data_IF_844568354763
#
_entry.id   IF_844568354763
#
_cell.length_a   1.000
_cell.length_b   1.000
_cell.length_c   1.000
_cell.angle_alpha   90.00
_cell.angle_beta   90.00
_cell.angle_gamma   90.00
#
_symmetry.space_group_name_H-M   'P 1'
#
loop_
_entity.id
_entity.type
_entity.pdbx_description
1 polymer ?
#
# COMPACT_ATOMS: atom_id res chain seq x y z
N UNK A 1 4.47 9.33 18.65
CA UNK A 1 4.89 9.57 17.46
C UNK A 1 3.40 10.19 16.91
N UNK A 2 3.75 11.84 16.58
CA UNK A 2 2.94 12.63 16.20
C UNK A 2 2.28 12.11 14.75
N UNK A 3 1.33 12.72 14.75
CA UNK A 3 0.34 12.55 13.16
C UNK A 3 1.62 13.49 11.98
N UNK A 4 2.03 14.58 12.23
CA UNK A 4 2.73 15.16 11.05
C UNK A 4 4.08 13.60 11.04
N UNK A 5 4.65 13.47 12.07
CA UNK A 5 5.80 12.62 11.83
C UNK A 5 5.16 11.61 10.72
N UNK A 6 4.24 11.31 11.41
CA UNK A 6 3.72 9.54 10.15
C UNK A 6 3.54 10.27 8.73
N UNK A 7 2.84 11.39 8.69
CA UNK A 7 2.64 12.11 7.57
C UNK A 7 3.70 12.21 6.35
N UNK A 8 4.58 12.57 6.90
CA UNK A 8 5.82 12.68 6.77
C UNK A 8 6.48 11.34 6.02
N UNK A 9 6.52 9.74 6.59
CA UNK A 9 7.24 8.85 6.38
C UNK A 9 6.19 8.69 5.00
N UNK A 10 4.84 8.68 5.14
CA UNK A 10 4.11 7.76 4.22
C UNK A 10 4.27 9.06 2.99
N UNK A 11 4.58 10.10 2.90
CA UNK A 11 5.58 11.25 1.95
C UNK A 11 6.40 10.40 1.40
N UNK A 12 8.01 10.12 2.17
CA UNK A 12 8.75 9.62 1.90
C UNK A 12 8.75 8.50 1.03
N UNK A 13 7.80 7.38 1.44
CA UNK A 13 7.12 6.18 0.85
C UNK A 13 7.16 6.60 -0.50
N UNK A 14 5.98 7.41 -0.86
CA UNK A 14 5.23 7.33 -2.02
C UNK A 14 7.02 8.25 -2.92
N UNK A 15 7.39 8.99 -2.18
CA UNK A 15 8.11 9.54 -3.05
C UNK A 15 9.55 8.51 -3.81
N UNK A 16 9.83 7.19 -2.75
CA UNK A 16 10.61 6.26 -3.37
C UNK A 16 10.25 5.47 -4.45
N UNK A 17 9.02 5.45 -4.56
CA UNK A 17 8.25 4.30 -5.14
C UNK A 17 7.93 5.30 -6.58
N UNK A 18 7.54 6.20 -6.46
CA UNK A 18 7.67 7.63 -7.64
C UNK A 18 9.40 7.18 -8.31
N UNK A 19 10.14 7.40 -7.76
CA UNK A 19 11.79 7.44 -8.29
C UNK A 19 11.97 6.11 -8.81
N UNK A 20 11.52 5.19 -8.25
CA UNK A 20 11.21 3.59 -8.85
C UNK A 20 10.66 3.51 -10.47
N UNK A 21 9.30 4.61 -10.69
CA UNK A 21 8.73 3.95 -11.70
C UNK A 21 9.71 5.14 -12.63
N UNK A 22 9.83 5.76 -12.26
CA UNK A 22 10.60 7.05 -13.49
C UNK A 22 11.68 6.32 -13.73
N UNK A 23 12.60 5.57 -13.58
CA UNK A 23 13.36 4.76 -14.19
C UNK A 23 12.76 3.60 -14.89
N UNK A 24 11.44 3.21 -15.04
CA UNK A 24 11.16 1.77 -15.75
C UNK A 24 10.93 2.65 -17.47
N UNK A 25 11.11 1.49 -18.08
CA UNK A 25 11.10 1.67 -19.54
C UNK A 25 9.83 2.71 -19.95
N UNK A 26 9.65 3.46 -20.73
CA UNK A 26 9.23 3.77 -21.87
C UNK A 26 8.00 4.96 -21.27
N UNK A 27 8.46 5.13 -19.95
CA UNK A 27 7.30 6.03 -19.20
C UNK A 27 7.29 7.34 -19.84
N UNK A 28 6.17 7.89 -19.54
CA UNK A 28 6.16 9.16 -20.35
C UNK A 28 5.87 10.40 -18.84
N UNK A 29 4.98 9.97 -17.91
CA UNK A 29 4.85 10.84 -17.31
C UNK A 29 4.42 10.02 -15.55
N UNK A 30 4.73 11.08 -14.48
CA UNK A 30 3.99 10.11 -13.24
C UNK A 30 2.81 11.33 -12.75
N UNK A 31 1.75 10.88 -12.90
CA UNK A 31 0.94 12.05 -11.95
C UNK A 31 0.58 11.68 -10.11
N UNK A 32 0.06 12.28 -9.47
CA UNK A 32 -0.17 12.02 -8.01
C UNK A 32 -1.54 13.23 -8.39
N UNK A 33 -2.55 12.16 -7.38
CA UNK A 33 -3.86 12.63 -7.89
C UNK A 33 -3.86 14.34 -7.05
N UNK A 34 -4.75 15.20 -7.02
CA UNK A 34 -4.56 16.61 -6.49
C UNK A 34 -5.91 16.29 -5.42
N UNK A 35 -5.80 16.79 -3.96
CA UNK A 35 -6.61 16.98 -2.89
C UNK A 35 -6.67 14.91 -2.58
N UNK A 36 -7.96 14.89 -1.97
CA UNK A 36 -8.29 13.50 -1.53
C UNK A 36 -8.81 12.39 -3.09
N UNK A 37 -8.07 11.61 -3.26
CA UNK A 37 -8.32 10.77 -4.54
C UNK A 37 -8.07 9.37 -3.60
N UNK A 38 -9.72 8.97 -3.15
CA UNK A 38 -9.66 7.31 -3.09
C UNK A 38 -9.44 6.22 -4.29
N UNK A 39 -9.01 6.68 -5.07
CA UNK A 39 -9.21 5.95 -6.55
C UNK A 39 -7.53 5.07 -6.62
N UNK A 40 -6.57 6.09 -6.41
CA UNK A 40 -5.24 5.61 -6.03
C UNK A 40 -4.32 6.93 -5.93
N UNK A 41 -3.22 6.57 -5.48
CA UNK A 41 -2.10 7.33 -4.97
C UNK A 41 -1.33 8.01 -6.03
N UNK A 42 -1.26 7.08 -7.10
CA UNK A 42 -0.05 7.35 -8.34
C UNK A 42 -0.56 6.81 -9.58
N UNK A 43 -0.25 7.62 -10.68
CA UNK A 43 -0.71 7.08 -12.15
C UNK A 43 0.79 7.08 -12.96
N UNK A 44 0.81 6.25 -13.26
CA UNK A 44 1.92 6.28 -14.29
C UNK A 44 1.21 5.94 -15.81
N UNK A 45 1.83 6.94 -16.83
CA UNK A 45 1.28 6.69 -18.33
C UNK A 45 2.41 6.24 -19.17
N UNK A 46 2.84 5.34 -19.60
CA UNK A 46 3.28 4.21 -21.05
C UNK A 46 3.75 5.12 -21.98
N UNK A 47 4.62 4.80 -22.93
CA UNK A 47 4.89 5.74 -24.34
C UNK A 47 3.91 5.28 -25.44
N UNK A 48 3.11 3.64 -24.72
CA UNK A 48 1.98 3.53 -26.12
C UNK A 48 0.03 4.22 -25.46
N UNK A 49 0.41 5.60 -24.24
CA UNK A 49 -0.79 5.99 -24.03
C UNK A 49 -1.11 4.93 -23.08
N UNK A 50 -0.81 3.34 -22.46
CA UNK A 50 -1.17 3.24 -21.59
C UNK A 50 -1.01 3.21 -19.81
N UNK A 51 -1.81 2.96 -18.72
CA UNK A 51 -1.74 3.97 -18.00
C UNK A 51 -2.02 2.01 -16.80
N UNK A 52 -1.19 2.89 -15.42
CA UNK A 52 -1.25 2.12 -14.41
C UNK A 52 -1.60 2.71 -13.01
N UNK A 53 -2.12 2.53 -12.16
CA UNK A 53 -2.42 3.53 -11.20
C UNK A 53 -2.45 2.35 -9.62
N UNK A 54 -1.37 2.75 -8.97
CA UNK A 54 -0.95 2.26 -7.55
C UNK A 54 -1.43 3.00 -6.43
N UNK A 55 -1.91 1.93 -5.74
CA UNK A 55 -2.08 2.56 -4.62
C UNK A 55 -0.80 1.92 -3.59
N UNK A 56 -0.43 2.75 -2.20
CA UNK A 56 0.80 2.64 -1.53
C UNK A 56 0.40 2.82 -0.42
N UNK A 57 0.85 1.61 0.63
CA UNK A 57 0.84 1.20 2.02
C UNK A 57 2.06 1.25 2.32
N UNK A 58 1.81 1.85 4.12
CA UNK A 58 3.04 1.43 4.39
C UNK A 58 2.46 0.82 5.91
N UNK A 59 3.55 -0.03 7.07
CA UNK A 59 3.09 -0.70 8.18
C UNK A 59 4.57 -0.58 8.88
N UNK A 60 4.41 0.56 9.36
CA UNK A 60 5.88 0.81 10.20
C UNK A 60 5.80 -0.23 11.26
N UNK A 61 4.46 -0.91 12.12
CA UNK A 61 3.85 -1.29 13.06
C UNK A 61 4.50 -2.91 12.86
N UNK A 62 4.45 -3.41 11.92
CA UNK A 62 4.83 -4.74 11.86
C UNK A 62 5.99 -5.28 12.14
N UNK A 63 7.00 -4.47 12.55
CA UNK A 63 8.52 -4.96 12.76
C UNK A 63 8.61 -5.29 14.61
N UNK A 64 7.12 -4.46 14.92
CA UNK A 64 7.08 -4.75 16.61
C UNK A 64 6.34 -5.83 17.28
N UNK A 65 5.30 -6.03 15.75
CA UNK A 65 4.02 -7.01 15.84
C UNK A 65 4.33 -8.55 15.11
N UNK A 66 4.84 -8.37 14.24
CA UNK A 66 5.03 -9.60 13.53
C UNK A 66 3.90 -9.62 12.14
N UNK A 67 3.04 -9.10 12.44
CA UNK A 67 2.08 -8.96 11.59
C UNK A 67 1.71 -7.67 11.01
N UNK A 68 1.07 -8.03 9.78
CA UNK A 68 0.28 -6.87 8.79
C UNK A 68 -1.06 -6.42 9.09
N UNK A 69 -1.41 -5.67 8.96
CA UNK A 69 -3.57 -5.69 8.71
C UNK A 69 -3.72 -5.13 7.10
N UNK A 70 -4.74 -5.47 7.22
CA UNK A 70 -5.41 -4.83 5.60
C UNK A 70 -7.12 -4.33 6.56
N UNK A 71 -7.41 -2.80 5.80
CA UNK A 71 -8.15 -2.49 6.49
C UNK A 71 -9.23 -2.83 4.96
N UNK A 72 -10.63 -3.68 5.89
CA UNK A 72 -11.62 -3.63 4.67
C UNK A 72 -13.07 -3.20 4.63
N UNK A 73 -12.87 -2.29 5.76
CA UNK A 73 -14.61 -1.59 5.92
C UNK A 73 -13.83 -0.74 7.06
N UNK A 74 -14.24 0.61 6.78
CA UNK A 74 -14.64 1.91 7.57
C UNK A 74 -16.35 2.19 7.80
N UNK A 75 -16.75 2.57 9.12
CA UNK A 75 -18.30 3.00 9.02
C UNK A 75 -19.00 2.31 8.36
N UNK A 76 -18.94 1.34 7.53
CA UNK A 76 -19.90 0.15 7.48
C UNK A 76 -20.15 0.59 5.88
N UNK A 77 -18.83 1.36 5.25
CA UNK A 77 -18.48 1.30 3.64
C UNK A 77 -17.34 1.07 3.73
N UNK A 78 -17.25 -0.04 2.17
CA UNK A 78 -15.81 -0.42 2.01
C UNK A 78 -14.97 0.44 1.70
N UNK A 79 -13.58 -0.26 2.03
CA UNK A 79 -12.30 0.96 2.97
C UNK A 79 -11.03 0.24 2.04
N UNK A 80 -10.32 0.71 1.77
CA UNK A 80 -8.51 0.44 1.29
C UNK A 80 -9.04 -0.39 -0.34
N UNK A 81 -8.63 -1.87 0.38
CA UNK A 81 -8.55 -2.72 -0.46
C UNK A 81 -9.68 -3.10 -1.26
N UNK A 82 -11.22 -2.72 -1.26
CA UNK A 82 -12.23 -2.80 -1.58
C UNK A 82 -13.09 -1.97 -2.30
N UNK A 83 -12.29 -0.46 -1.27
CA UNK A 83 -12.52 1.20 -2.25
C UNK A 83 -11.79 1.42 -3.53
N UNK A 84 -10.43 1.22 -3.20
CA UNK A 84 -9.39 1.71 -4.08
C UNK A 84 -9.55 1.06 -5.65
N UNK A 85 -9.43 1.89 -6.69
CA UNK A 85 -9.68 1.67 -8.12
C UNK A 85 -8.39 1.43 -8.87
N UNK A 86 -7.57 1.12 -7.70
CA UNK A 86 -6.07 0.84 -8.08
C UNK A 86 -5.73 -0.25 -8.98
N UNK A 87 -4.84 -0.06 -9.84
CA UNK A 87 -4.43 -1.54 -10.57
C UNK A 87 -3.58 -2.14 -9.56
N UNK A 88 -2.75 -1.69 -9.04
CA UNK A 88 -1.65 -2.24 -8.21
C UNK A 88 -1.77 -1.86 -6.88
N UNK A 89 -1.76 -2.56 -5.55
CA UNK A 89 -1.42 -2.59 -4.36
C UNK A 89 -0.17 -3.17 -3.95
N UNK A 90 0.59 -1.45 -3.49
CA UNK A 90 1.72 -1.76 -2.91
C UNK A 90 2.18 -1.37 -1.50
N UNK A 91 3.01 -2.00 -1.12
CA UNK A 91 2.84 -2.31 0.45
C UNK A 91 4.67 -2.26 0.55
N UNK A 92 4.75 -1.00 1.82
CA UNK A 92 6.29 -1.30 2.09
C UNK A 92 5.83 -1.83 3.29
N UNK A 93 6.65 -2.98 4.13
CA UNK A 93 6.53 -3.21 5.20
C UNK A 93 7.61 -4.14 5.39
N UNK A 94 8.85 -4.12 6.55
CA UNK A 94 9.66 -4.83 7.52
C UNK A 94 10.86 -4.38 5.84
N UNK A 95 10.95 -2.89 5.79
CA UNK A 95 12.12 -2.66 4.89
C UNK A 95 11.93 -3.43 3.73
N UNK A 96 10.92 -3.58 3.22
CA UNK A 96 10.79 -4.09 1.38
C UNK A 96 9.62 -4.50 1.18
N UNK A 97 9.65 -3.83 -0.03
CA UNK A 97 8.47 -3.68 -1.09
C UNK A 97 7.72 -4.91 -1.51
N UNK A 98 6.43 -4.56 -1.71
CA UNK A 98 5.85 -5.94 -2.17
C UNK A 98 4.57 -5.61 -3.17
N UNK A 99 4.25 -5.84 -4.59
CA UNK A 99 3.34 -5.22 -5.10
C UNK A 99 2.50 -6.48 -5.50
N UNK A 100 1.20 -6.23 -5.68
CA UNK A 100 0.37 -7.19 -6.40
C UNK A 100 -0.90 -6.55 -7.16
N UNK A 101 -1.35 -7.16 -8.11
CA UNK A 101 -2.70 -6.70 -8.58
C UNK A 101 -3.83 -6.43 -7.98
N UNK A 102 -4.68 -5.60 -7.93
CA UNK A 102 -5.70 -5.63 -6.68
C UNK A 102 -6.88 -6.58 -6.74
N UNK A 103 -6.73 -7.02 -7.93
CA UNK A 103 -7.96 -8.22 -8.02
C UNK A 103 -7.46 -9.62 -7.52
N UNK A 104 -5.82 -9.80 -8.18
CA UNK A 104 -5.18 -11.23 -7.46
C UNK A 104 -5.42 -10.77 -5.70
N UNK A 105 -5.10 -9.38 -5.47
CA UNK A 105 -4.55 -9.46 -3.89
C UNK A 105 -6.45 -10.09 -3.32
N UNK A 106 -7.28 -9.41 -3.74
CA UNK A 106 -8.24 -10.06 -3.04
C UNK A 106 -8.50 -11.68 -2.91
N UNK A 107 -8.58 -11.59 -4.04
CA UNK A 107 -8.28 -13.65 -4.24
C UNK A 107 -7.55 -13.84 -2.88
N UNK A 108 -6.53 -13.81 -3.31
CA UNK A 108 -5.66 -14.12 -2.16
C UNK A 108 -5.51 -14.02 -0.63
N UNK A 109 -6.47 -12.91 -0.28
CA UNK A 109 -6.61 -12.17 1.15
C UNK A 109 -7.96 -13.48 1.07
N UNK A 110 -8.80 -13.57 0.79
CA UNK A 110 -9.82 -15.05 1.06
C UNK A 110 -9.22 -16.05 1.41
N UNK A 111 -8.12 -16.75 0.49
CA UNK A 111 -7.26 -18.13 1.01
C UNK A 111 -6.32 -17.56 2.33
N UNK A 112 -5.61 -17.27 2.70
CA UNK A 112 -4.60 -17.02 3.32
C UNK A 112 -5.67 -16.73 4.84
N UNK A 113 -4.82 -17.50 5.68
CA UNK A 113 -4.78 -17.66 7.61
C UNK A 113 -4.76 -16.23 7.78
N UNK A 114 -5.69 -15.67 8.29
CA UNK A 114 -6.19 -14.75 8.94
C UNK A 114 -6.63 -14.14 9.77
N UNK A 115 -6.88 -13.23 10.94
CA UNK A 115 -7.89 -12.98 11.86
C UNK A 115 -8.51 -11.82 11.88
N UNK A 116 -10.15 -11.76 11.55
CA UNK A 116 -10.57 -10.87 11.55
C UNK A 116 -10.59 -9.74 13.19
N UNK A 117 -10.56 -8.71 13.03
CA UNK A 117 -10.70 -7.77 14.61
C UNK A 117 -11.70 -6.49 13.33
N UNK A 118 -12.37 -6.17 14.80
CA UNK A 118 -13.07 -4.85 15.07
C UNK A 118 -12.53 -3.84 15.82
N UNK A 119 -11.94 -2.75 14.88
CA UNK A 119 -11.54 -1.81 16.01
C UNK A 119 -12.53 -1.33 16.61
N UNK A 120 -13.38 -1.18 17.85
CA UNK A 120 -14.12 -0.10 18.80
C UNK A 120 -13.54 1.49 19.34
N UNK A 121 -13.02 1.99 18.09
CA UNK A 121 -12.47 3.30 18.78
C UNK A 121 -13.31 4.13 17.72
N UNK A 122 -13.42 5.47 17.19
CA UNK A 122 -13.80 6.72 16.58
C UNK A 122 -13.70 6.08 15.33
N UNK A 123 -13.46 5.26 14.65
CA UNK A 123 -13.19 4.92 13.26
C UNK A 123 -14.12 3.70 13.01
N UNK A 124 -14.27 2.45 14.12
CA UNK A 124 -14.66 1.51 13.39
C UNK A 124 -14.39 1.22 12.59
N UNK A 125 -13.43 0.61 12.14
CA UNK A 125 -12.33 0.00 11.32
C UNK A 125 -12.90 -1.66 11.71
N UNK A 126 -12.96 -2.15 10.12
CA UNK A 126 -12.69 -3.72 10.28
C UNK A 126 -11.48 -4.18 9.61
N UNK A 127 -10.54 -4.92 10.42
CA UNK A 127 -9.21 -5.31 9.94
C UNK A 127 -9.61 -6.85 9.69
N UNK A 128 -8.38 -7.23 8.78
CA UNK A 128 -7.64 -8.56 8.89
C UNK A 128 -6.49 -8.38 9.26
N UNK A 129 -5.98 -9.26 9.74
CA UNK A 129 -4.62 -9.23 10.54
C UNK A 129 -3.91 -10.71 10.22
N UNK A 130 -2.67 -10.24 9.41
CA UNK A 130 -1.73 -11.28 8.98
C UNK A 130 -0.53 -11.01 8.98
N UNK A 131 -0.40 -12.71 9.54
CA UNK A 131 1.56 -13.17 9.71
C UNK A 131 2.25 -12.21 8.99
N UNK A 132 3.43 -11.78 8.95
CA UNK A 132 4.20 -10.47 8.38
C UNK A 132 4.94 -11.88 7.31
N UNK A 133 4.99 -13.32 7.64
CA UNK A 133 5.45 -14.72 6.83
C UNK A 133 5.15 -15.21 5.94
N UNK A 134 3.18 -14.28 5.49
CA UNK A 134 2.34 -14.88 4.81
C UNK A 134 2.64 -13.67 3.25
N UNK A 135 3.21 -12.60 3.65
CA UNK A 135 3.65 -11.32 2.01
C UNK A 135 3.73 -12.32 1.78
N UNK A 136 4.78 -13.32 1.13
CA UNK A 136 5.01 -13.93 0.05
C UNK A 136 3.75 -14.63 -1.10
N UNK A 137 2.84 -15.16 0.29
CA UNK A 137 1.85 -16.06 -0.27
C UNK A 137 0.50 -14.64 -0.61
N UNK A 138 0.65 -13.44 -0.85
CA UNK A 138 -0.07 -12.41 -1.36
C UNK A 138 0.38 -11.46 -2.35
N UNK A 139 2.01 -11.06 -1.98
CA UNK A 139 2.36 -10.50 -2.77
C UNK A 139 3.20 -10.83 -3.63
N UNK A 140 3.96 -10.01 -4.83
CA UNK A 140 5.18 -10.88 -5.37
C UNK A 140 6.11 -9.37 -4.85
N UNK A 141 7.49 -9.57 -4.62
CA UNK A 141 8.20 -8.87 -3.70
C UNK A 141 8.85 -7.76 -5.18
N UNK A 142 9.47 -6.40 -4.80
CA UNK A 142 9.83 -5.47 -5.59
C UNK A 142 11.04 -5.54 -5.09
N UNK A 143 12.22 -5.63 -6.01
CA UNK A 143 13.45 -5.32 -6.01
C UNK A 143 14.20 -3.56 -6.90
N UNK A 144 14.21 -2.96 -5.40
CA UNK A 144 14.69 -1.91 -6.02
C UNK A 144 15.65 -1.36 -4.87
N UNK A 145 16.38 -0.02 -5.37
CA UNK A 145 17.35 0.04 -3.99
C UNK A 145 17.18 1.58 -3.57
N UNK A 146 15.84 1.70 -4.34
CA UNK A 146 15.24 2.96 -2.95
C UNK A 146 14.40 2.89 -1.63
N UNK A 147 15.02 3.22 -0.69
CA UNK A 147 14.36 2.72 0.66
C UNK A 147 13.78 4.73 0.98
N UNK A 148 12.35 4.12 1.84
CA UNK A 148 12.44 5.48 2.81
C UNK A 148 13.49 6.09 3.92
N UNK A 149 13.41 7.59 3.98
CA UNK A 149 13.83 7.49 5.38
C UNK A 149 13.38 6.90 6.56
N UNK A 150 13.40 6.16 7.53
CA UNK A 150 12.57 5.75 8.31
C UNK A 150 13.02 5.94 9.68
N UNK A 151 14.60 6.46 9.62
CA UNK A 151 15.16 6.60 10.90
C UNK A 151 15.13 8.21 11.44
N UNK A 152 14.70 9.12 10.95
CA UNK A 152 14.45 10.68 11.28
C UNK A 152 13.69 10.59 12.34
N UNK A 153 14.00 11.36 13.43
CA UNK A 153 13.34 11.32 14.78
C UNK A 153 13.29 12.89 15.00
#
# INVERSE_FOLDING_TARGET
MSFVHDLQKWKEVEKAFAKYLIDYPDIISIEFPKGKCKDYDVKMTYGNDKTATYEIKTDFKAQDTGNFVIEYRFKWEASWIYASKADYIVQYILGKWWIQKRWELILRIAQVEKRETKWWDWFQSSLYIIKADKLPELFEPLNFNETPNESED
#
